data_IF_459132156401
#
_entry.id   IF_459132156401
#
_cell.length_a   1.000
_cell.length_b   1.000
_cell.length_c   1.000
_cell.angle_alpha   90.00
_cell.angle_beta   90.00
_cell.angle_gamma   90.00
#
_symmetry.space_group_name_H-M   'P 1'
#
loop_
_entity.id
_entity.type
_entity.pdbx_description
1 polymer ?
#
# COMPACT_ATOMS: atom_id res chain seq x y z
N UNK A 1 13.23 20.49 -2.07
CA UNK A 1 12.86 19.36 -0.62
C UNK A 1 12.88 17.81 -1.34
N UNK A 2 13.43 16.87 -1.26
CA UNK A 2 13.27 15.21 -2.05
C UNK A 2 12.81 14.54 -1.12
N UNK A 3 11.53 14.13 -0.94
CA UNK A 3 11.37 12.62 -0.49
C UNK A 3 12.05 11.64 -1.24
N UNK A 4 12.28 10.51 -0.14
CA UNK A 4 12.81 9.68 -0.26
C UNK A 4 11.85 8.50 0.93
N UNK A 5 11.62 7.23 0.02
CA UNK A 5 11.28 6.25 0.62
C UNK A 5 12.20 4.81 0.98
N UNK A 6 12.27 4.59 2.03
CA UNK A 6 13.19 3.61 2.28
C UNK A 6 12.72 2.01 2.82
N UNK A 7 12.18 1.61 2.37
CA UNK A 7 11.53 0.04 2.86
C UNK A 7 12.57 -0.46 3.59
N UNK A 8 12.51 -1.16 5.44
CA UNK A 8 13.04 -1.54 6.27
C UNK A 8 11.54 -2.40 7.06
N UNK A 9 12.43 -3.53 8.04
CA UNK A 9 12.31 -3.91 8.74
C UNK A 9 11.86 -3.08 10.20
N UNK A 10 10.64 -2.63 10.69
CA UNK A 10 10.67 -2.36 12.24
C UNK A 10 11.50 -2.74 13.15
N UNK A 11 12.40 -2.25 13.60
CA UNK A 11 13.37 -2.34 14.81
C UNK A 11 14.50 -2.87 13.80
N UNK A 12 14.73 -2.91 12.75
CA UNK A 12 16.20 -3.29 11.78
C UNK A 12 16.89 -1.36 12.25
N UNK A 13 18.36 -2.12 11.80
CA UNK A 13 19.18 -0.58 11.92
C UNK A 13 18.83 0.59 10.83
N UNK A 14 18.03 0.24 9.57
CA UNK A 14 17.55 1.61 8.86
C UNK A 14 16.23 2.24 9.90
N UNK A 15 15.20 1.20 10.25
CA UNK A 15 14.37 1.86 11.28
C UNK A 15 14.70 2.59 12.05
N UNK A 16 16.07 1.87 13.67
CA UNK A 16 16.20 2.74 14.34
C UNK A 16 17.35 3.99 14.06
N UNK A 17 18.10 4.25 12.57
CA UNK A 17 18.44 5.35 12.44
C UNK A 17 18.42 6.63 12.32
N UNK A 18 19.04 7.86 12.83
CA UNK A 18 18.54 8.85 13.38
C UNK A 18 18.44 9.99 11.88
N UNK A 19 17.98 11.03 11.67
CA UNK A 19 17.54 11.32 11.14
C UNK A 19 19.25 11.93 10.43
N UNK A 20 20.27 12.19 10.61
CA UNK A 20 21.51 12.66 10.04
C UNK A 20 22.32 11.54 9.58
N UNK A 21 22.01 10.02 9.99
CA UNK A 21 22.73 9.05 9.64
C UNK A 21 21.77 8.71 8.46
N UNK A 22 20.08 8.99 8.05
CA UNK A 22 18.97 8.68 7.08
C UNK A 22 19.60 10.10 5.72
N UNK A 23 19.93 10.93 6.10
CA UNK A 23 20.26 11.98 5.56
C UNK A 23 21.64 11.44 4.94
N UNK A 24 22.73 11.31 5.30
CA UNK A 24 24.21 10.68 4.52
C UNK A 24 23.67 9.13 3.77
N UNK A 25 22.85 8.86 4.23
CA UNK A 25 22.58 7.85 3.32
C UNK A 25 21.46 7.95 2.16
N UNK A 26 20.86 9.05 2.18
CA UNK A 26 20.38 9.12 0.89
C UNK A 26 21.36 10.14 -0.05
N UNK A 27 22.36 11.04 0.38
CA UNK A 27 23.14 11.35 -0.23
C UNK A 27 23.85 10.95 -1.28
N UNK A 28 24.44 9.69 -0.24
CA UNK A 28 25.18 8.60 -1.05
C UNK A 28 24.65 7.92 -1.80
N UNK A 29 23.15 8.04 -1.78
CA UNK A 29 22.13 7.09 -2.47
C UNK A 29 22.41 7.57 -3.83
N UNK A 30 21.51 8.95 -4.09
CA UNK A 30 21.24 9.69 -5.10
C UNK A 30 22.64 10.02 -5.81
N UNK A 31 23.99 10.34 -5.20
CA UNK A 31 25.06 10.39 -5.66
C UNK A 31 25.30 9.19 -6.43
N UNK A 32 25.23 8.29 -6.45
CA UNK A 32 25.09 7.25 -7.08
C UNK A 32 24.29 7.02 -8.16
N UNK A 33 23.39 7.06 -8.46
CA UNK A 33 22.52 7.52 -9.17
C UNK A 33 22.54 8.54 -9.90
N UNK A 34 23.61 9.30 -10.00
CA UNK A 34 24.26 10.37 -10.63
C UNK A 34 23.36 11.88 -10.75
N UNK A 35 22.80 11.49 -9.37
CA UNK A 35 22.36 13.04 -9.20
C UNK A 35 23.82 14.22 -9.06
N UNK A 36 23.90 15.72 -9.37
CA UNK A 36 24.31 16.62 -8.92
C UNK A 36 24.44 16.35 -7.16
N UNK A 37 25.67 17.11 -6.64
CA UNK A 37 25.68 17.16 -5.47
C UNK A 37 25.07 17.88 -4.44
N UNK A 38 24.25 17.39 -4.30
CA UNK A 38 23.06 17.84 -2.85
C UNK A 38 24.03 18.54 -1.85
N UNK A 39 23.36 19.64 -0.97
CA UNK A 39 23.61 20.37 0.08
C UNK A 39 22.64 20.15 0.64
N UNK A 40 22.97 19.09 1.98
CA UNK A 40 21.57 18.50 2.91
C UNK A 40 21.50 20.14 3.54
N UNK A 41 20.39 20.70 3.97
CA UNK A 41 20.30 21.89 5.03
C UNK A 41 19.56 21.35 6.45
N UNK A 42 18.81 19.58 6.04
CA UNK A 42 18.66 19.09 7.27
C UNK A 42 17.70 18.01 6.38
N UNK A 43 17.36 16.97 7.47
CA UNK A 43 16.32 15.41 7.43
C UNK A 43 15.14 15.83 8.34
N UNK A 44 14.28 15.52 8.05
CA UNK A 44 12.88 14.78 8.90
C UNK A 44 12.71 13.22 8.47
N UNK A 45 12.19 12.49 9.14
CA UNK A 45 11.89 10.91 8.99
C UNK A 45 10.44 10.52 9.79
N UNK A 46 10.12 10.10 8.89
CA UNK A 46 8.71 9.89 9.23
C UNK A 46 8.19 7.85 8.99
N UNK A 47 8.49 7.40 10.16
CA UNK A 47 8.70 5.37 9.78
C UNK A 47 7.19 5.81 9.74
N UNK A 48 6.63 4.85 9.22
CA UNK A 48 4.97 4.32 8.74
C UNK A 48 4.99 2.85 8.92
N UNK A 49 4.60 2.16 10.03
CA UNK A 49 4.35 0.54 10.15
C UNK A 49 3.34 -0.02 9.15
N UNK A 50 3.69 -0.89 8.14
CA UNK A 50 2.83 -1.52 7.80
C UNK A 50 2.11 -0.89 6.52
N UNK A 51 2.71 -0.67 5.92
CA UNK A 51 2.78 0.49 4.58
C UNK A 51 2.49 -0.64 3.35
N UNK A 52 3.48 -1.80 3.26
CA UNK A 52 2.85 -2.54 2.20
C UNK A 52 3.27 -3.68 2.35
N UNK A 53 1.73 -4.33 1.37
CA UNK A 53 2.23 -5.75 1.76
C UNK A 53 3.23 -6.60 1.83
N UNK A 54 3.49 -7.36 2.45
CA UNK A 54 4.54 -8.42 2.25
C UNK A 54 4.57 -9.98 1.06
N UNK A 55 4.65 -10.35 0.08
CA UNK A 55 4.25 -11.30 -0.48
C UNK A 55 5.65 -12.21 -0.34
N UNK A 56 5.10 -12.92 0.84
CA UNK A 56 5.52 -14.29 1.17
C UNK A 56 5.27 -15.33 -0.07
N UNK A 57 5.92 -16.23 0.23
CA UNK A 57 5.63 -17.53 -0.61
C UNK A 57 4.33 -18.01 -0.15
N UNK A 58 3.70 -18.07 0.65
CA UNK A 58 2.31 -19.08 1.29
C UNK A 58 1.27 -17.39 1.26
N UNK A 59 1.51 -16.30 1.22
CA UNK A 59 0.58 -14.83 1.15
C UNK A 59 -0.62 -15.23 0.42
N UNK A 60 -0.68 -16.26 -0.37
CA UNK A 60 -1.89 -16.37 -1.50
C UNK A 60 -2.91 -17.04 -0.65
N UNK A 61 -2.56 -18.18 0.17
CA UNK A 61 -3.20 -19.09 1.02
C UNK A 61 -3.68 -18.43 2.08
N UNK A 62 -2.84 -17.70 2.60
CA UNK A 62 -3.27 -16.78 3.90
C UNK A 62 -4.06 -15.89 3.30
N UNK A 63 -4.09 -15.45 2.46
CA UNK A 63 -5.02 -14.09 2.51
C UNK A 63 -6.15 -14.71 2.18
N UNK A 64 -6.70 -15.36 0.81
CA UNK A 64 -7.85 -16.40 0.15
C UNK A 64 -8.41 -17.07 1.68
N UNK A 65 -8.07 -17.52 2.55
CA UNK A 65 -8.69 -17.81 3.84
C UNK A 65 -9.10 -16.43 4.51
N UNK A 66 -8.52 -15.61 5.09
CA UNK A 66 -8.80 -14.08 5.41
C UNK A 66 -9.76 -13.38 4.91
N UNK A 67 -9.83 -13.33 3.25
CA UNK A 67 -10.82 -13.06 2.25
C UNK A 67 -12.48 -13.40 2.29
N UNK A 68 -12.38 -14.66 1.94
CA UNK A 68 -13.38 -15.56 2.22
C UNK A 68 -13.89 -15.65 3.87
N UNK A 69 -13.68 -15.40 4.74
CA UNK A 69 -13.59 -15.49 6.20
C UNK A 69 -14.36 -13.82 6.19
N UNK A 70 -14.00 -13.05 5.48
CA UNK A 70 -14.49 -11.69 5.39
C UNK A 70 -15.76 -11.37 4.62
N UNK A 71 -15.79 -12.10 3.56
CA UNK A 71 -16.42 -12.10 2.38
C UNK A 71 -17.83 -12.64 3.06
N UNK A 72 -17.89 -13.74 3.91
CA UNK A 72 -18.77 -14.28 4.93
C UNK A 72 -19.50 -13.44 5.36
N UNK A 73 -18.79 -12.61 6.02
CA UNK A 73 -19.51 -11.50 6.81
C UNK A 73 -20.65 -11.26 6.25
N UNK A 74 -21.96 -10.69 7.04
CA UNK A 74 -22.88 -9.98 7.32
C UNK A 74 -22.49 -8.34 6.80
N UNK A 75 -22.61 -7.79 5.71
CA UNK A 75 -22.59 -6.41 6.56
C UNK A 75 -21.26 -5.77 6.02
N UNK A 76 -20.05 -6.50 5.52
CA UNK A 76 -18.62 -6.46 5.71
C UNK A 76 -17.89 -6.32 4.32
N UNK A 77 -17.04 -5.35 3.90
CA UNK A 77 -16.33 -5.40 2.14
C UNK A 77 -15.28 -5.05 3.10
N UNK A 78 -14.19 -5.76 2.11
CA UNK A 78 -12.67 -5.52 2.47
C UNK A 78 -11.95 -4.40 0.72
N UNK A 79 -11.84 -3.71 1.33
CA UNK A 79 -10.85 -3.20 -0.39
C UNK A 79 -9.56 -2.03 -0.05
N UNK A 80 -9.15 -1.73 -1.37
CA UNK A 80 -7.73 -1.02 -1.36
C UNK A 80 -6.69 -1.53 -0.68
N UNK A 81 -4.90 -1.11 -0.36
CA UNK A 81 -4.01 -1.88 -1.08
C UNK A 81 -3.84 -3.25 0.13
N UNK A 82 -4.57 -2.78 1.47
CA UNK A 82 -4.30 -3.77 2.46
C UNK A 82 -5.59 -4.83 2.56
N UNK A 83 -6.84 -4.51 1.82
CA UNK A 83 -8.21 -5.03 2.29
C UNK A 83 -8.00 -6.40 0.97
N UNK A 84 -7.22 -5.74 -0.41
CA UNK A 84 -7.21 -6.86 -0.99
C UNK A 84 -5.67 -7.51 -1.09
N UNK A 85 -4.88 -6.87 0.08
CA UNK A 85 -3.64 -7.20 -0.26
C UNK A 85 -2.72 -7.11 -1.61
N UNK A 86 -2.91 -6.20 -2.36
CA UNK A 86 -2.71 -5.62 -3.72
C UNK A 86 -1.29 -4.53 -4.11
N UNK A 87 -0.52 -4.38 -4.61
CA UNK A 87 0.17 -3.34 -4.48
C UNK A 87 -0.37 -2.29 -5.48
N UNK A 88 -1.17 -1.58 -4.88
CA UNK A 88 -2.30 -0.38 -5.40
C UNK A 88 -1.56 0.67 -5.30
N UNK A 89 -1.90 1.54 -6.66
CA UNK A 89 -1.88 3.38 -6.55
C UNK A 89 -2.74 4.02 -5.73
N UNK A 90 -2.54 4.85 -5.66
CA UNK A 90 -3.68 6.03 -4.84
C UNK A 90 -5.15 6.09 -5.50
N UNK A 91 -5.23 6.06 -6.90
CA UNK A 91 -6.19 6.18 -7.83
C UNK A 91 -7.07 5.13 -7.66
N UNK A 92 -5.84 3.81 -7.90
CA UNK A 92 -6.70 2.35 -7.85
C UNK A 92 -7.40 2.16 -6.84
N UNK A 93 -7.10 2.61 -5.43
CA UNK A 93 -7.81 2.34 -3.74
C UNK A 93 -8.62 3.46 -3.53
N UNK A 94 -8.70 4.69 -4.79
CA UNK A 94 -10.16 5.46 -4.68
C UNK A 94 -11.32 4.79 -5.94
N UNK A 95 -10.63 4.55 -6.85
CA UNK A 95 -11.21 3.46 -7.49
C UNK A 95 -12.57 2.49 -7.07
N UNK A 96 -11.74 2.21 -5.85
CA UNK A 96 -12.12 0.53 -4.90
C UNK A 96 -13.08 0.78 -4.15
N UNK A 97 -13.22 2.54 -3.77
CA UNK A 97 -13.80 3.27 -2.62
C UNK A 97 -14.85 3.72 -3.44
N UNK A 98 -15.04 3.92 -4.69
CA UNK A 98 -16.32 4.56 -5.29
C UNK A 98 -17.49 3.00 -5.74
N UNK A 99 -16.58 2.32 -6.29
CA UNK A 99 -17.37 0.92 -6.61
C UNK A 99 -17.80 0.39 -5.18
N UNK A 100 -17.15 -0.05 -4.00
CA UNK A 100 -18.19 -0.35 -3.03
C UNK A 100 -19.00 0.65 -2.42
N UNK A 101 -19.33 2.12 -2.61
CA UNK A 101 -19.66 3.26 -2.25
C UNK A 101 -21.20 3.10 -3.39
N UNK A 102 -21.02 2.40 -4.35
CA UNK A 102 -22.14 2.46 -5.56
C UNK A 102 -23.05 1.22 -5.48
N UNK A 103 -22.25 0.11 -4.89
CA UNK A 103 -22.73 -1.22 -4.55
C UNK A 103 -23.38 -0.72 -3.23
N UNK A 104 -23.41 -0.13 -2.54
CA UNK A 104 -23.98 0.16 -1.61
C UNK A 104 -25.98 0.61 -1.78
N UNK A 105 -26.68 0.15 -1.67
CA UNK A 105 -27.87 0.55 -2.12
C UNK A 105 -28.29 1.37 -1.11
N UNK A 106 -29.39 2.48 -1.02
CA UNK A 106 -30.06 3.02 -0.55
C UNK A 106 -31.36 2.63 0.44
N UNK A 107 -31.51 1.54 0.32
CA UNK A 107 -32.49 0.48 1.98
C UNK A 107 -30.99 0.02 2.43
N UNK A 108 -29.36 0.03 2.33
CA UNK A 108 -28.77 -0.23 2.77
C UNK A 108 -28.48 -1.57 2.78
N UNK A 109 -28.75 -2.64 1.48
CA UNK A 109 -28.68 -3.89 0.55
C UNK A 109 -27.12 -3.31 0.21
N UNK A 110 -26.65 -4.41 -0.22
CA UNK A 110 -25.16 -4.61 -1.01
C UNK A 110 -25.25 -5.03 -2.17
N UNK A 111 -25.21 -4.76 -3.05
CA UNK A 111 -25.24 -5.40 -4.63
C UNK A 111 -24.03 -6.17 -4.37
N UNK A 112 -23.82 -7.20 -4.23
CA UNK A 112 -22.78 -8.35 -4.55
C UNK A 112 -22.17 -8.52 -6.18
N UNK A 113 -23.31 -8.71 -6.38
CA UNK A 113 -23.26 -9.19 -8.26
C UNK A 113 -22.27 -8.47 -8.73
N UNK A 114 -22.21 -6.65 -8.54
CA UNK A 114 -21.69 -5.21 -9.24
C UNK A 114 -20.27 -5.54 -8.30
N UNK A 115 -20.13 -5.74 -6.98
CA UNK A 115 -19.00 -5.79 -6.50
C UNK A 115 -18.25 -6.79 -6.86
N UNK A 116 -18.45 -7.91 -6.79
CA UNK A 116 -17.98 -9.12 -7.72
C UNK A 116 -17.50 -9.25 -8.76
N UNK A 117 -17.91 -8.21 -9.61
CA UNK A 117 -17.46 -7.98 -11.18
C UNK A 117 -16.51 -6.54 -11.06
N UNK A 118 -16.87 -5.76 -9.61
CA UNK A 118 -15.38 -4.94 -9.42
C UNK A 118 -14.26 -5.37 -9.15
N UNK A 119 -14.71 -6.49 -8.26
CA UNK A 119 -13.24 -7.34 -7.69
C UNK A 119 -12.50 -7.91 -8.85
N UNK A 120 -13.11 -8.59 -9.61
CA UNK A 120 -12.50 -8.99 -10.96
C UNK A 120 -11.28 -7.97 -11.92
N UNK A 121 -11.84 -6.75 -11.99
CA UNK A 121 -11.70 -5.73 -12.35
C UNK A 121 -10.50 -4.88 -12.11
N UNK A 122 -10.20 -5.31 -10.60
CA UNK A 122 -9.21 -4.79 -9.89
C UNK A 122 -7.97 -5.84 -9.15
N UNK A 123 -8.01 -6.87 -10.01
CA UNK A 123 -7.25 -7.95 -10.21
C UNK A 123 -6.19 -7.54 -11.67
N UNK A 124 -6.70 -6.92 -12.36
CA UNK A 124 -5.88 -6.18 -13.94
C UNK A 124 -5.41 -5.06 -13.42
N UNK A 125 -5.63 -4.33 -12.34
CA UNK A 125 -4.70 -3.11 -11.94
C UNK A 125 -3.40 -3.63 -12.06
N UNK A 126 -2.02 -2.77 -12.85
CA UNK A 126 -1.06 -2.46 -12.86
C UNK A 126 -0.61 -1.15 -12.59
N UNK A 127 0.54 -1.32 -11.42
CA UNK A 127 1.23 -0.41 -10.90
C UNK A 127 2.13 0.18 -11.99
N UNK A 128 2.18 1.41 -12.06
CA UNK A 128 3.04 2.10 -13.56
C UNK A 128 3.49 2.87 -12.73
N UNK A 129 5.32 3.17 -12.28
CA UNK A 129 6.02 4.20 -11.25
C UNK A 129 6.56 4.85 -12.86
#
# INVERSE_FOLDING_TARGET
>A
IICCEVPCWEGDHIWLANDEDLGELMLESLAKQGLPKINLLGTETRRLPKVYPIYDLDYKEKFENLFDWSTSQNRMTVFGRQGLFAPDNLHHALSMGHAAANALESDGSFDHDSWESSLTEFQTHVVED
#
